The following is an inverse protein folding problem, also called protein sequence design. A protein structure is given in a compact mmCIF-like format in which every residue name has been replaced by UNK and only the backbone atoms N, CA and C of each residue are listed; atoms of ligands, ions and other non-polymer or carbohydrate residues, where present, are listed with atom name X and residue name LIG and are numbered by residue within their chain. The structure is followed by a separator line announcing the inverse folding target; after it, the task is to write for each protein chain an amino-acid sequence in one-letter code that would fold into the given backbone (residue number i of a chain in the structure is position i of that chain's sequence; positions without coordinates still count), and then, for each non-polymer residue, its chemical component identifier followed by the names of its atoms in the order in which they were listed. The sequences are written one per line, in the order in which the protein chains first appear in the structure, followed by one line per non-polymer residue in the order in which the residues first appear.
data_IF_320194490881
#
_entry.id   IF_320194490881
#
_cell.length_a   1.000
_cell.length_b   1.000
_cell.length_c   1.000
_cell.angle_alpha   90.00
_cell.angle_beta   90.00
_cell.angle_gamma   90.00
#
_symmetry.space_group_name_H-M   'P 1'
#
loop_
_entity.id
_entity.type
_entity.pdbx_description
1 polymer ?
#
# COMPACT_ATOMS: atom_id res chain seq x y z
N UNK A 1 -22.92 -7.01 -3.25
CA UNK A 1 -21.60 -7.60 -2.54
C UNK A 1 -20.26 -7.62 -1.75
N UNK A 2 -19.61 -6.90 -2.54
CA UNK A 2 -18.20 -6.41 -2.35
C UNK A 2 -18.07 -5.39 -1.68
N UNK A 3 -18.90 -4.58 -1.25
CA UNK A 3 -18.74 -4.08 -0.29
C UNK A 3 -19.14 -4.24 1.01
N UNK A 4 -19.87 -5.64 1.40
CA UNK A 4 -19.59 -6.29 2.59
C UNK A 4 -18.33 -7.20 2.90
N UNK A 5 -17.86 -7.85 1.59
CA UNK A 5 -16.96 -8.45 1.28
C UNK A 5 -15.56 -7.23 2.02
N UNK A 6 -15.36 -6.10 1.55
CA UNK A 6 -14.31 -5.13 2.18
C UNK A 6 -14.29 -4.48 3.43
N UNK A 7 -15.52 -4.68 3.75
CA UNK A 7 -15.84 -4.10 5.17
C UNK A 7 -15.31 -5.77 6.26
N UNK A 8 -16.15 -6.91 5.95
CA UNK A 8 -15.18 -8.23 6.76
C UNK A 8 -14.36 -8.87 6.59
N UNK A 9 -13.07 -7.86 5.25
CA UNK A 9 -11.46 -8.14 5.25
C UNK A 9 -11.17 -7.36 6.33
N UNK A 10 -11.33 -5.91 6.34
CA UNK A 10 -10.81 -5.12 7.36
C UNK A 10 -11.37 -5.56 8.98
N UNK A 11 -12.57 -6.15 9.26
CA UNK A 11 -13.00 -6.62 10.36
C UNK A 11 -11.71 -7.87 11.12
N UNK A 12 -11.86 -8.57 9.78
CA UNK A 12 -10.52 -9.87 10.24
C UNK A 12 -9.13 -9.36 10.19
N UNK A 13 -8.94 -8.46 9.55
CA UNK A 13 -7.62 -7.75 9.22
C UNK A 13 -7.15 -7.25 11.01
N UNK A 14 -7.89 -6.38 11.39
CA UNK A 14 -8.29 -5.59 12.57
C UNK A 14 -9.19 -6.12 13.80
N UNK A 15 -8.85 -7.52 13.55
CA UNK A 15 -9.95 -7.82 14.66
C UNK A 15 -11.60 -6.98 15.17
N UNK A 16 -12.02 -6.37 14.16
CA UNK A 16 -12.74 -5.26 14.48
C UNK A 16 -12.55 -4.16 15.33
N UNK A 17 -11.64 -4.05 15.29
CA UNK A 17 -10.69 -2.77 16.10
C UNK A 17 -12.25 -1.31 16.17
N UNK A 18 -12.51 -0.21 16.90
CA UNK A 18 -13.24 0.24 16.46
C UNK A 18 -12.83 1.63 15.57
N UNK A 19 -11.26 1.43 15.64
CA UNK A 19 -10.32 2.12 14.60
C UNK A 19 -10.26 2.10 13.36
N UNK A 20 -10.69 0.74 12.94
CA UNK A 20 -10.14 0.21 11.19
C UNK A 20 -10.69 0.92 10.99
N UNK A 21 -10.05 0.75 9.19
CA UNK A 21 -10.45 1.32 8.12
C UNK A 21 -12.21 0.24 8.17
N UNK A 22 -12.83 1.61 7.59
CA UNK A 22 -14.13 0.89 7.48
C UNK A 22 -15.12 2.05 6.16
N UNK A 23 -16.03 1.45 5.71
CA UNK A 23 -16.92 2.13 4.57
C UNK A 23 -17.65 2.90 5.70
N UNK A 24 -18.02 4.23 5.95
CA UNK A 24 -19.11 5.21 6.11
C UNK A 24 -20.57 4.38 6.01
N UNK A 25 -21.48 4.66 7.25
CA UNK A 25 -22.72 3.93 7.15
C UNK A 25 -23.55 5.47 7.36
N UNK A 26 -24.71 5.07 6.33
CA UNK A 26 -25.86 6.39 6.72
C UNK A 26 -26.07 6.92 8.33
N UNK A 27 -25.46 5.82 9.01
CA UNK A 27 -26.14 6.34 10.32
C UNK A 27 -24.37 7.29 10.62
N UNK A 28 -24.06 7.19 10.09
CA UNK A 28 -22.74 8.28 10.95
C UNK A 28 -22.99 9.23 10.36
N UNK A 29 -23.49 9.74 9.04
CA UNK A 29 -23.75 11.38 8.89
C UNK A 29 -24.76 11.93 9.70
N UNK A 30 -25.80 11.20 9.78
CA UNK A 30 -26.29 11.58 11.30
C UNK A 30 -25.82 12.18 12.52
N UNK A 31 -24.99 11.68 12.82
CA UNK A 31 -23.76 12.13 13.86
C UNK A 31 -23.05 13.75 13.42
N UNK A 32 -22.81 13.74 12.35
CA UNK A 32 -22.69 14.73 11.81
C UNK A 32 -22.63 16.02 12.48
N UNK A 33 -21.85 17.31 13.08
CA UNK A 33 -22.34 18.44 13.32
C UNK A 33 -21.47 19.59 12.94
N UNK A 34 -21.94 20.58 12.39
CA UNK A 34 -21.16 21.06 11.56
C UNK A 34 -19.98 21.87 12.42
N UNK A 35 -20.66 22.44 13.61
CA UNK A 35 -20.02 23.09 14.38
C UNK A 35 -18.44 22.99 14.80
N UNK A 36 -18.91 21.50 15.29
CA UNK A 36 -17.51 20.58 15.51
C UNK A 36 -16.65 20.21 14.12
N UNK A 37 -17.20 19.88 12.87
CA UNK A 37 -16.59 20.00 11.89
C UNK A 37 -15.48 21.16 11.31
N UNK A 38 -16.19 22.44 11.79
CA UNK A 38 -15.47 23.48 11.82
C UNK A 38 -14.38 23.68 12.93
N UNK A 39 -14.53 23.43 14.03
CA UNK A 39 -13.57 23.41 15.20
C UNK A 39 -12.52 22.24 15.06
N UNK A 40 -12.51 21.56 14.99
CA UNK A 40 -11.66 20.65 13.81
C UNK A 40 -11.15 21.23 13.01
N UNK A 41 -11.30 21.42 11.69
CA UNK A 41 -10.77 22.36 10.53
C UNK A 41 -9.77 23.62 11.39
N UNK A 42 -10.17 24.79 12.02
CA UNK A 42 -9.68 25.22 12.77
C UNK A 42 -8.51 24.76 13.87
N UNK A 43 -8.63 23.62 14.76
CA UNK A 43 -7.87 22.97 15.40
C UNK A 43 -6.47 22.77 14.51
N UNK A 44 -6.67 22.67 13.45
CA UNK A 44 -5.69 22.07 12.14
C UNK A 44 -4.92 22.89 11.43
N UNK A 45 -5.79 23.99 10.86
CA UNK A 45 -5.61 24.91 9.93
C UNK A 45 -5.71 26.12 10.30
N UNK A 46 -6.19 26.40 11.49
CA UNK A 46 -6.46 27.75 11.95
C UNK A 46 -4.84 28.69 12.41
N UNK A 47 -3.62 28.13 12.52
CA UNK A 47 -2.26 28.19 12.35
C UNK A 47 -1.36 27.48 11.43
N UNK A 48 -0.38 28.12 10.44
CA UNK A 48 0.11 27.98 9.30
C UNK A 48 1.47 27.79 10.45
N UNK A 49 1.92 27.45 11.53
CA UNK A 49 3.08 26.82 12.52
C UNK A 49 3.71 25.45 11.90
N UNK A 50 4.83 25.39 11.83
CA UNK A 50 5.18 24.41 11.25
C UNK A 50 5.00 24.01 9.78
N UNK A 51 3.75 24.76 8.87
CA UNK A 51 3.66 23.98 7.63
C UNK A 51 4.72 24.40 6.67
N UNK A 52 4.69 23.63 5.71
CA UNK A 52 5.38 23.85 4.82
C UNK A 52 5.36 23.84 3.79
N UNK A 53 5.44 24.53 3.03
CA UNK A 53 4.64 25.26 1.27
C UNK A 53 5.76 24.48 0.22
N UNK A 54 5.50 23.50 -0.83
CA UNK A 54 6.31 23.12 -1.52
C UNK A 54 5.85 23.31 -2.94
N UNK A 55 6.78 24.07 -3.15
CA UNK A 55 6.39 24.59 -5.36
C UNK A 55 7.54 24.03 -5.42
N UNK A 56 6.75 23.70 -7.10
CA UNK A 56 7.71 22.88 -7.86
C UNK A 56 7.41 23.13 -9.30
N UNK A 57 8.26 23.05 -10.22
CA UNK A 57 7.69 23.66 -11.36
C UNK A 57 8.98 24.97 -12.15
N UNK A 58 8.44 25.11 -13.39
CA UNK A 58 9.51 26.22 -13.89
C UNK A 58 9.12 27.68 -13.30
N UNK A 59 9.68 27.99 -12.42
CA UNK A 59 8.98 29.46 -11.59
C UNK A 59 10.37 30.16 -11.87
N UNK A 60 9.66 31.53 -11.86
CA UNK A 60 10.92 32.62 -11.35
C UNK A 60 10.70 33.61 -10.01
N UNK A 61 11.55 32.71 -8.93
CA UNK A 61 11.28 32.94 -7.66
C UNK A 61 11.18 34.87 -7.41
N UNK A 62 11.78 35.38 -8.16
CA UNK A 62 11.38 37.20 -8.27
C UNK A 62 10.03 37.41 -8.26
N UNK A 63 8.76 37.07 -9.12
CA UNK A 63 7.29 37.51 -9.05
C UNK A 63 7.09 36.76 -8.21
N UNK A 64 7.50 35.84 -7.64
CA UNK A 64 6.92 34.48 -6.73
C UNK A 64 7.15 34.74 -5.51
N UNK A 65 8.60 35.56 -5.10
CA UNK A 65 8.56 36.19 -3.65
C UNK A 65 7.04 37.21 -2.80
N UNK A 66 6.90 38.12 -3.50
CA UNK A 66 5.86 38.98 -3.37
C UNK A 66 4.43 38.32 -2.99
N UNK A 67 4.24 37.34 -3.79
CA UNK A 67 2.97 36.51 -3.74
C UNK A 67 3.34 35.76 -2.53
N UNK A 68 4.07 34.65 -2.32
CA UNK A 68 4.35 34.21 -0.80
C UNK A 68 3.69 35.00 0.16
N UNK A 69 4.55 36.11 0.26
CA UNK A 69 4.63 37.37 0.96
C UNK A 69 3.15 37.47 1.42
N UNK A 70 2.24 37.56 0.07
CA UNK A 70 1.11 37.84 0.63
C UNK A 70 0.20 37.53 0.99
N UNK A 71 0.14 36.06 0.32
CA UNK A 71 -0.56 35.44 0.46
C UNK A 71 -0.81 33.64 1.63
N UNK A 72 0.93 34.22 2.00
CA UNK A 72 1.16 32.78 3.03
C UNK A 72 2.27 33.50 4.67
N UNK A 73 2.85 34.42 3.75
CA UNK A 73 3.54 35.11 5.17
C UNK A 73 3.02 35.85 6.12
N UNK A 74 1.76 36.20 5.80
CA UNK A 74 0.48 36.47 6.53
C UNK A 74 -0.38 35.22 7.56
N UNK A 75 -0.35 34.39 7.27
CA UNK A 75 -1.02 33.45 7.99
C UNK A 75 -0.69 33.25 9.46
N UNK A 76 -1.63 32.84 10.24
CA UNK A 76 -1.66 33.09 11.82
C UNK A 76 -0.62 32.11 11.85
N UNK A 77 0.03 31.98 13.09
CA UNK A 77 1.48 31.16 13.50
C UNK A 77 0.55 30.73 15.35
N UNK A 78 -0.21 30.68 15.51
CA UNK A 78 -0.43 29.95 17.20
C UNK A 78 0.03 29.01 17.03
N UNK A 79 0.76 28.40 18.59
CA UNK A 79 0.86 27.11 19.00
C UNK A 79 -0.38 26.06 18.15
N UNK A 80 0.17 24.83 17.74
CA UNK A 80 -0.83 23.70 17.22
C UNK A 80 0.06 22.46 17.74
N UNK A 81 -1.33 21.45 18.21
CA UNK A 81 -0.56 20.24 18.50
C UNK A 81 0.09 19.35 17.04
N UNK A 82 1.21 19.18 16.74
CA UNK A 82 1.37 18.54 15.71
C UNK A 82 1.98 17.39 15.63
N UNK A 83 2.00 16.66 17.25
CA UNK A 83 2.32 14.81 16.92
C UNK A 83 1.17 14.21 17.01
N UNK A 84 1.32 12.85 16.47
CA UNK A 84 0.59 11.45 16.15
C UNK A 84 0.48 11.48 17.57
N UNK A 85 -0.75 10.12 17.63
CA UNK A 85 -1.24 9.24 18.45
C UNK A 85 -0.95 7.76 17.76
N UNK A 86 -0.35 7.12 18.50
CA UNK A 86 -0.27 5.75 18.13
C UNK A 86 -1.95 5.19 18.79
N UNK A 87 -2.65 4.83 18.14
CA UNK A 87 -4.16 4.45 18.49
C UNK A 87 -4.35 2.70 19.24
N UNK A 88 -2.71 2.08 18.58
CA UNK A 88 -3.02 0.69 19.02
C UNK A 88 -3.60 -0.08 18.07
N UNK A 89 -4.19 0.57 16.45
CA UNK A 89 -4.30 -0.40 15.55
C UNK A 89 -2.95 -1.36 14.96
N UNK A 90 -3.56 -2.95 15.27
CA UNK A 90 -2.39 -3.31 14.95
C UNK A 90 -3.32 -4.70 13.88
N UNK A 91 -2.85 -5.40 12.84
CA UNK A 91 -3.06 -6.71 12.38
C UNK A 91 -3.45 -7.76 13.60
N UNK A 92 -4.12 -8.36 13.27
CA UNK A 92 -4.51 -9.96 13.94
C UNK A 92 -3.32 -10.71 13.73
N UNK A 93 -2.83 -11.40 14.55
CA UNK A 93 -1.89 -12.68 14.54
C UNK A 93 -2.24 -14.08 14.39
N UNK A 94 -1.88 -14.64 13.33
CA UNK A 94 -1.92 -15.78 12.84
C UNK A 94 -2.82 -16.16 11.47
N UNK A 95 -3.30 -17.10 11.24
CA UNK A 95 -4.08 -17.45 10.35
C UNK A 95 -5.84 -17.33 10.60
N UNK A 96 -6.07 -16.27 10.11
CA UNK A 96 -7.78 -16.37 9.84
C UNK A 96 -8.28 -16.71 8.47
N UNK A 97 -9.18 -17.97 8.24
CA UNK A 97 -9.67 -17.94 7.01
C UNK A 97 -11.34 -17.38 7.37
N UNK A 98 -11.65 -16.95 6.43
CA UNK A 98 -13.29 -16.74 6.81
C UNK A 98 -13.85 -16.66 4.98
N UNK A 99 -15.71 -16.98 5.36
CA UNK A 99 -15.92 -16.89 3.21
C UNK A 99 -17.13 -15.38 4.22
N UNK A 100 -17.82 -15.25 2.24
CA UNK A 100 -18.81 -14.35 2.70
C UNK A 100 -19.42 -14.86 1.36
N UNK A 101 -20.57 -14.96 2.05
CA UNK A 101 -21.78 -15.43 0.96
C UNK A 101 -22.59 -13.96 0.28
N UNK A 102 -22.41 -14.10 -0.75
CA UNK A 102 -23.54 -12.70 -0.96
C UNK A 102 -22.93 -12.49 -2.90
N UNK A 103 -24.14 -11.88 -3.71
CA UNK A 103 -24.47 -12.37 -4.94
C UNK A 103 -25.45 -13.03 -5.32
N UNK A 104 -25.93 -13.13 -6.91
CA UNK A 104 -26.30 -14.20 -7.53
C UNK A 104 -25.97 -14.39 -8.87
N UNK A 105 -24.41 -14.00 -9.33
CA UNK A 105 -24.08 -14.28 -10.36
C UNK A 105 -22.74 -15.31 -9.81
N UNK A 106 -22.57 -16.20 -10.48
CA UNK A 106 -21.29 -17.08 -10.48
C UNK A 106 -19.88 -16.64 -10.22
N UNK A 107 -19.37 -16.04 -9.70
CA UNK A 107 -18.28 -14.56 -9.09
C UNK A 107 -18.01 -14.87 -7.90
N UNK A 108 -17.09 -14.72 -7.94
CA UNK A 108 -16.14 -15.22 -6.56
C UNK A 108 -14.76 -13.80 -6.41
N UNK A 109 -14.56 -13.87 -5.36
CA UNK A 109 -13.23 -13.13 -4.79
C UNK A 109 -12.64 -13.73 -4.16
N UNK A 110 -11.12 -13.97 -4.57
CA UNK A 110 -10.05 -14.60 -3.28
C UNK A 110 -9.23 -13.23 -3.07
N UNK A 111 -8.89 -12.94 -1.60
CA UNK A 111 -8.38 -12.30 -1.09
C UNK A 111 -7.50 -12.83 0.07
N UNK A 112 -6.00 -12.53 -0.16
CA UNK A 112 -5.04 -13.40 0.84
C UNK A 112 -4.32 -11.85 1.50
N UNK A 113 -4.60 -11.76 2.41
CA UNK A 113 -3.33 -10.58 3.17
C UNK A 113 -2.32 -10.99 4.11
N UNK A 114 -1.26 -10.64 3.65
CA UNK A 114 -0.38 -11.33 4.46
C UNK A 114 0.18 -9.84 5.49
N UNK A 115 0.82 -10.09 6.98
CA UNK A 115 0.99 -9.04 7.21
C UNK A 115 1.73 -9.20 8.35
N UNK A 116 2.63 -8.06 9.04
CA UNK A 116 3.33 -8.49 10.28
C UNK A 116 4.13 -7.19 10.85
N UNK A 117 5.16 -7.23 11.57
CA UNK A 117 5.61 -5.97 12.48
C UNK A 117 7.13 -6.19 11.52
N UNK A 118 7.70 -4.90 10.78
CA UNK A 118 9.05 -4.97 10.39
C UNK A 118 9.38 -3.65 10.83
N UNK A 119 10.52 -3.75 10.81
CA UNK A 119 11.40 -2.40 11.11
C UNK A 119 11.70 -1.64 9.22
N UNK A 120 10.75 -0.55 9.45
CA UNK A 120 11.21 0.06 8.61
C UNK A 120 12.27 0.69 7.66
N UNK A 121 12.93 0.18 6.58
CA UNK A 121 14.31 1.03 5.88
C UNK A 121 14.23 1.04 4.59
N UNK A 122 14.53 1.83 3.81
CA UNK A 122 14.24 2.32 2.36
C UNK A 122 14.79 1.29 1.55
N UNK A 123 15.93 0.42 1.88
CA UNK A 123 16.51 -0.77 0.75
C UNK A 123 15.35 -2.18 1.29
N UNK A 124 14.79 -2.54 2.78
CA UNK A 124 13.94 -3.23 3.17
C UNK A 124 12.18 -2.96 2.30
N UNK A 125 11.89 -1.60 2.07
CA UNK A 125 10.58 -1.22 1.24
C UNK A 125 10.92 -1.79 -0.66
N UNK A 126 12.44 -1.09 -1.27
CA UNK A 126 12.48 -1.68 -2.18
C UNK A 126 12.75 -3.15 -2.50
N UNK A 127 13.15 -3.84 -1.41
CA UNK A 127 13.52 -5.21 -1.79
C UNK A 127 11.54 -6.00 -1.94
N UNK A 128 10.83 -5.43 -0.53
CA UNK A 128 9.76 -5.64 -0.66
C UNK A 128 8.73 -5.77 -2.16
N UNK A 129 9.04 -3.99 -2.57
CA UNK A 129 8.28 -3.75 -4.27
C UNK A 129 8.53 -4.82 -4.94
N UNK A 130 10.33 -4.67 -5.17
CA UNK A 130 10.49 -5.90 -6.46
C UNK A 130 10.09 -7.07 -6.02
N UNK A 131 9.85 -7.72 -4.74
CA UNK A 131 9.70 -9.38 -4.43
C UNK A 131 7.81 -8.86 -4.94
N UNK A 132 6.97 -8.06 -4.74
CA UNK A 132 5.71 -8.28 -5.02
C UNK A 132 5.38 -8.22 -6.91
N UNK A 133 6.29 -6.89 -7.49
CA UNK A 133 6.35 -7.42 -8.96
C UNK A 133 6.70 -8.67 -9.36
N UNK A 134 7.83 -9.32 -9.12
CA UNK A 134 8.55 -10.38 -8.96
C UNK A 134 7.09 -11.54 -9.21
N UNK A 135 6.58 -11.39 -8.13
CA UNK A 135 5.57 -12.49 -7.43
C UNK A 135 4.49 -12.23 -8.63
N UNK A 136 3.70 -10.95 -9.10
CA UNK A 136 3.17 -10.73 -9.65
C UNK A 136 3.23 -11.56 -10.85
N UNK A 137 4.75 -10.92 -12.09
CA UNK A 137 4.84 -12.02 -12.90
C UNK A 137 4.58 -13.25 -12.79
N UNK A 138 4.63 -13.98 -12.02
CA UNK A 138 4.04 -15.23 -11.84
C UNK A 138 2.90 -15.77 -11.45
N UNK A 139 2.43 -15.15 -10.65
CA UNK A 139 0.77 -15.20 -10.29
C UNK A 139 0.08 -15.15 -11.78
N UNK A 140 0.68 -14.35 -12.47
CA UNK A 140 0.11 -13.72 -14.15
C UNK A 140 0.29 -15.15 -14.86
N UNK A 141 1.89 -15.63 -14.79
CA UNK A 141 2.12 -16.51 -15.70
C UNK A 141 1.06 -18.23 -15.30
N UNK A 142 1.38 -17.99 -13.63
CA UNK A 142 0.11 -19.70 -13.28
C UNK A 142 -1.00 -19.41 -13.49
N UNK A 143 -1.85 -17.84 -12.85
CA UNK A 143 -3.11 -18.52 -12.58
C UNK A 143 -3.96 -18.14 -13.93
N UNK A 144 -3.23 -17.03 -15.34
CA UNK A 144 -3.77 -16.81 -16.62
C UNK A 144 -3.50 -18.36 -17.53
N UNK A 145 -2.33 -18.29 -17.54
CA UNK A 145 -1.71 -19.51 -18.76
C UNK A 145 -1.88 -20.62 -18.72
N UNK A 146 -1.47 -21.34 -17.42
CA UNK A 146 -1.92 -22.56 -16.77
C UNK A 146 -3.21 -23.19 -16.33
N UNK A 147 -4.04 -21.98 -15.54
CA UNK A 147 -5.31 -22.67 -15.22
C UNK A 147 -6.17 -22.56 -16.09
N UNK A 148 -5.81 -21.06 -17.01
CA UNK A 148 -7.34 -20.24 -17.92
C UNK A 148 -8.12 -20.07 -17.06
N UNK A 149 -8.03 -19.77 -15.64
CA UNK A 149 -9.00 -19.41 -15.04
C UNK A 149 -8.88 -18.22 -14.15
N UNK A 150 -8.67 -17.04 -14.90
CA UNK A 150 -9.09 -15.83 -13.52
C UNK A 150 -8.92 -14.76 -14.88
N UNK A 151 -9.55 -13.52 -14.39
CA UNK A 151 -9.32 -12.32 -14.52
C UNK A 151 -8.07 -11.86 -13.75
N UNK A 152 -7.23 -10.94 -14.28
CA UNK A 152 -5.97 -10.87 -13.83
C UNK A 152 -5.80 -10.24 -12.27
N UNK A 153 -5.10 -10.68 -11.68
CA UNK A 153 -4.80 -10.64 -10.50
C UNK A 153 -4.47 -9.47 -9.66
N UNK A 154 -4.87 -8.80 -8.67
CA UNK A 154 -4.23 -7.95 -8.21
C UNK A 154 -3.35 -7.55 -6.73
N UNK A 155 -2.18 -7.71 -6.91
CA UNK A 155 -0.84 -7.85 -6.00
C UNK A 155 -1.00 -6.52 -5.41
N UNK A 156 -0.31 -6.51 -4.07
CA UNK A 156 -0.12 -5.07 -3.75
C UNK A 156 0.55 -5.07 -2.47
N UNK A 157 1.67 -3.92 -2.57
CA UNK A 157 2.22 -4.24 -0.58
C UNK A 157 2.58 -2.85 -0.57
N UNK A 158 1.98 -2.40 1.48
CA UNK A 158 2.63 -1.37 1.67
C UNK A 158 3.65 -1.78 2.96
N UNK A 159 4.77 -1.20 3.16
CA UNK A 159 5.45 -0.82 4.03
C UNK A 159 5.23 0.45 4.98
N UNK A 160 4.87 0.62 6.35
CA UNK A 160 4.51 1.59 6.96
C UNK A 160 5.79 2.04 7.96
N UNK A 161 6.39 2.94 8.13
CA UNK A 161 7.24 3.45 8.84
C UNK A 161 6.17 4.44 10.39
N UNK A 162 5.29 4.61 10.30
CA UNK A 162 4.32 5.08 11.41
C UNK A 162 2.92 4.60 11.39
N UNK A 163 2.48 4.89 12.19
CA UNK A 163 2.68 5.15 14.00
C UNK A 163 3.65 4.04 14.03
N UNK A 164 4.12 2.92 13.95
CA UNK A 164 5.05 1.55 13.77
C UNK A 164 5.60 0.82 12.99
N UNK A 165 6.42 0.48 12.71
CA UNK A 165 7.08 -0.24 11.61
C UNK A 165 5.90 -1.74 11.17
N UNK A 166 5.73 -1.69 9.83
CA UNK A 166 4.69 -2.85 9.57
C UNK A 166 4.30 -3.23 8.21
N UNK A 167 3.64 -4.04 7.87
CA UNK A 167 3.82 -4.52 6.38
C UNK A 167 2.11 -4.95 6.39
N UNK A 168 2.11 -4.58 4.44
CA UNK A 168 0.94 -5.70 4.43
C UNK A 168 1.40 -5.78 3.10
N UNK A 169 0.99 -7.40 2.60
CA UNK A 169 1.11 -8.14 1.10
C UNK A 169 -0.16 -8.24 0.79
N UNK A 170 -1.00 -7.63 -0.32
CA UNK A 170 -2.46 -7.66 -0.37
C UNK A 170 -2.75 -8.60 -1.97
N UNK A 171 -3.29 -9.69 -1.97
CA UNK A 171 -3.00 -10.45 -3.12
C UNK A 171 -5.00 -10.82 -3.21
N UNK A 172 -5.35 -10.23 -4.04
CA UNK A 172 -6.96 -9.74 -4.86
C UNK A 172 -7.28 -10.47 -6.07
N UNK A 173 -7.92 -11.75 -6.26
CA UNK A 173 -7.74 -12.45 -7.61
C UNK A 173 -9.43 -13.00 -7.61
N UNK A 174 -9.91 -12.19 -8.60
CA UNK A 174 -11.72 -12.19 -9.43
C UNK A 174 -11.83 -13.59 -10.01
N UNK A 175 -12.52 -14.76 -9.71
CA UNK A 175 -12.31 -16.02 -9.77
C UNK A 175 -13.91 -16.42 -10.05
N UNK A 176 -13.94 -18.10 -11.21
CA UNK A 176 -14.97 -18.34 -10.71
C UNK A 176 -15.41 -19.36 -9.43
N UNK A 177 -16.65 -19.38 -9.04
CA UNK A 177 -16.50 -20.27 -7.02
C UNK A 177 -15.75 -21.53 -7.18
N UNK A 178 -15.44 -22.28 -8.54
CA UNK A 178 -15.18 -23.55 -8.02
C UNK A 178 -13.52 -23.44 -8.34
N UNK A 179 -13.08 -22.35 -8.57
CA UNK A 179 -12.01 -22.07 -8.77
C UNK A 179 -11.46 -21.40 -7.27
N UNK A 180 -12.00 -21.01 -6.55
CA UNK A 180 -11.15 -20.12 -5.23
C UNK A 180 -9.81 -21.12 -4.43
N UNK A 181 -10.41 -22.66 -4.45
CA UNK A 181 -9.46 -23.05 -3.57
C UNK A 181 -8.40 -23.33 -4.49
N UNK A 182 -8.10 -23.48 -5.69
CA UNK A 182 -7.07 -23.82 -6.32
C UNK A 182 -6.02 -22.78 -6.44
N UNK A 183 -6.60 -21.47 -6.93
CA UNK A 183 -6.30 -20.36 -6.95
C UNK A 183 -5.35 -19.82 -5.75
N UNK A 184 -6.40 -20.43 -4.47
CA UNK A 184 -5.86 -20.18 -3.29
C UNK A 184 -4.10 -20.99 -3.27
N UNK A 185 -4.16 -21.89 -3.31
CA UNK A 185 -3.43 -23.20 -3.23
C UNK A 185 -1.86 -22.71 -4.20
N UNK A 186 -2.45 -22.85 -5.56
CA UNK A 186 -1.44 -22.23 -6.40
C UNK A 186 -0.95 -20.93 -6.66
N UNK A 187 -1.55 -19.80 -5.34
CA UNK A 187 -0.66 -18.82 -5.04
C UNK A 187 -0.08 -19.19 -3.86
N UNK A 188 -0.46 -19.86 -2.81
CA UNK A 188 0.80 -20.04 -1.53
C UNK A 188 2.06 -20.61 -2.50
N UNK A 189 1.60 -21.60 -2.98
CA UNK A 189 2.54 -22.70 -4.02
C UNK A 189 3.99 -21.31 -4.43
N UNK A 190 3.66 -20.79 -4.90
CA UNK A 190 4.60 -20.17 -5.79
C UNK A 190 5.12 -19.11 -5.16
N UNK A 191 4.34 -18.35 -3.86
CA UNK A 191 4.97 -17.72 -2.44
C UNK A 191 5.82 -18.51 -2.09
N UNK A 192 5.25 -19.76 -1.54
CA UNK A 192 6.60 -20.62 -0.70
C UNK A 192 7.88 -21.09 -2.25
N UNK A 193 7.98 -21.20 -3.30
CA UNK A 193 8.60 -21.13 -4.16
C UNK A 193 9.58 -20.13 -4.53
N UNK A 194 9.25 -19.37 -4.45
CA UNK A 194 9.62 -17.82 -4.30
C UNK A 194 10.60 -17.70 -3.05
N UNK A 195 10.33 -18.08 -1.72
CA UNK A 195 11.20 -18.41 -0.66
C UNK A 195 12.23 -19.54 -0.80
N UNK A 196 11.94 -20.39 -1.29
CA UNK A 196 12.71 -21.36 -1.64
C UNK A 196 13.91 -21.20 -2.29
N UNK A 197 13.40 -21.05 -3.88
CA UNK A 197 14.56 -20.44 -5.15
C UNK A 197 15.12 -19.72 -5.02
N UNK A 198 13.96 -18.49 -4.52
CA UNK A 198 14.44 -17.07 -5.27
C UNK A 198 13.43 -16.79 -6.28
N UNK A 199 13.82 -15.07 -7.00
CA UNK A 199 12.78 -15.50 -8.65
C UNK A 199 14.02 -15.75 -9.62
N UNK A 200 12.95 -16.23 -10.67
CA UNK A 200 14.13 -16.32 -11.96
C UNK A 200 14.91 -15.54 -12.51
N UNK A 201 16.12 -15.81 -13.18
CA UNK A 201 17.05 -15.11 -13.66
C UNK A 201 15.99 -13.68 -14.49
N UNK A 202 15.23 -13.97 -14.95
CA UNK A 202 14.45 -13.29 -16.28
C UNK A 202 13.97 -12.28 -14.99
N UNK A 203 13.28 -12.82 -14.05
CA UNK A 203 11.63 -12.04 -13.82
C UNK A 203 12.61 -10.78 -13.17
N UNK A 204 13.74 -10.57 -12.41
CA UNK A 204 13.91 -9.52 -11.87
C UNK A 204 14.71 -8.81 -12.71
N UNK A 205 15.32 -8.92 -14.00
CA UNK A 205 16.08 -8.53 -15.04
C UNK A 205 14.52 -7.45 -15.43
N UNK A 206 13.89 -8.41 -15.93
CA UNK A 206 12.10 -7.25 -16.21
C UNK A 206 11.85 -6.01 -15.54
N UNK A 207 11.35 -6.54 -14.07
CA UNK A 207 11.26 -5.75 -13.02
C UNK A 207 12.02 -4.59 -12.92
N UNK A 208 13.47 -4.45 -12.86
CA UNK A 208 14.62 -3.57 -12.91
C UNK A 208 14.24 -2.86 -14.45
N UNK A 209 14.46 -3.24 -15.41
CA UNK A 209 14.58 -2.39 -16.63
C UNK A 209 13.21 -1.70 -16.75
N UNK A 210 11.53 -2.12 -16.33
CA UNK A 210 10.44 -1.42 -15.98
C UNK A 210 10.60 -0.22 -14.86
N UNK A 211 11.72 -0.22 -14.10
CA UNK A 211 11.69 0.76 -12.78
C UNK A 211 12.22 2.01 -13.43
N UNK A 212 13.40 1.40 -14.05
CA UNK A 212 14.43 2.43 -14.42
C UNK A 212 13.49 3.14 -15.59
N UNK A 213 12.61 2.30 -16.82
CA UNK A 213 11.93 3.24 -17.78
C UNK A 213 11.16 4.09 -16.73
N UNK A 214 10.58 3.64 -16.09
CA UNK A 214 9.42 4.74 -15.47
C UNK A 214 10.16 5.76 -14.33
N UNK A 215 11.57 5.56 -13.93
CA UNK A 215 11.71 6.92 -13.08
C UNK A 215 12.50 7.26 -13.92
N UNK A 216 12.72 7.23 -15.40
CA UNK A 216 13.53 8.07 -16.62
C UNK A 216 12.09 8.85 -17.11
N UNK A 217 11.39 8.88 -16.97
CA UNK A 217 9.55 9.26 -17.51
C UNK A 217 9.22 10.11 -15.93
N UNK A 218 9.25 9.67 -14.71
CA UNK A 218 8.65 10.77 -13.48
C UNK A 218 9.88 11.75 -12.88
N UNK A 219 10.93 11.44 -13.26
CA UNK A 219 12.06 12.67 -12.98
C UNK A 219 11.67 13.63 -14.18
N UNK A 220 10.91 13.81 -15.09
CA UNK A 220 10.55 14.86 -16.05
C UNK A 220 9.40 15.61 -15.52
N UNK A 221 8.30 15.22 -14.65
CA UNK A 221 6.96 15.47 -14.13
C UNK A 221 7.42 16.33 -12.40
N UNK A 222 6.46 17.43 -12.48
CA UNK A 222 6.45 18.02 -11.18
C UNK A 222 6.11 17.51 -9.98
N UNK A 223 5.31 16.46 -10.51
CA UNK A 223 4.53 15.43 -9.33
C UNK A 223 5.31 14.53 -8.34
N UNK A 224 6.61 13.66 -9.50
CA UNK A 224 7.49 13.25 -8.73
C UNK A 224 8.36 13.84 -7.80
N UNK A 225 9.13 15.13 -8.38
CA UNK A 225 9.87 16.52 -7.64
C UNK A 225 8.73 16.52 -6.33
N UNK A 226 7.32 16.72 -6.25
CA UNK A 226 6.75 17.22 -4.92
C UNK A 226 7.09 15.83 -3.82
N UNK A 227 6.40 14.86 -4.92
CA UNK A 227 6.78 13.60 -4.03
C UNK A 227 7.71 13.12 -3.20
N UNK A 228 9.20 13.69 -3.86
CA UNK A 228 10.30 13.31 -3.19
C UNK A 228 10.65 14.26 -1.90
N UNK A 229 10.38 15.73 -2.61
CA UNK A 229 10.55 17.23 -1.19
C UNK A 229 9.48 16.81 -0.13
N UNK A 230 8.38 16.04 -0.17
CA UNK A 230 7.38 15.88 0.79
C UNK A 230 8.06 14.38 1.27
N UNK A 231 8.82 13.67 1.00
CA UNK A 231 8.73 12.26 1.54
C UNK A 231 10.21 13.01 1.96
N UNK A 232 10.98 13.94 1.69
CA UNK A 232 12.22 13.77 2.83
C UNK A 232 11.36 14.77 3.93
N UNK A 233 11.04 15.63 3.77
CA UNK A 233 10.43 16.62 4.95
C UNK A 233 9.28 15.47 5.63
N UNK A 234 8.63 14.53 5.26
CA UNK A 234 7.54 13.48 6.44
C UNK A 234 8.30 12.84 6.59
N UNK A 235 9.31 12.46 6.01
CA UNK A 235 9.66 10.74 6.38
C UNK A 235 11.18 10.85 6.94
N UNK A 236 12.02 12.11 7.01
CA UNK A 236 13.11 12.34 6.63
C UNK A 236 14.31 11.82 5.76
N UNK A 237 13.91 11.35 5.05
CA UNK A 237 14.29 11.00 3.42
C UNK A 237 15.58 11.69 3.11
N UNK A 238 16.66 11.82 2.61
CA UNK A 238 17.85 11.88 2.13
C UNK A 238 17.08 12.25 0.96
N UNK A 239 16.90 13.52 0.15
CA UNK A 239 16.16 14.42 -1.22
C UNK A 239 17.31 13.96 -2.15
N UNK A 240 18.70 13.50 -1.59
CA UNK A 240 19.37 13.27 -3.09
C UNK A 240 19.66 11.73 -3.52
N UNK A 241 19.18 11.33 -3.09
CA UNK A 241 18.73 9.99 -2.80
C UNK A 241 18.32 9.74 -4.76
N UNK A 242 17.60 10.26 -5.36
CA UNK A 242 16.89 10.70 -6.71
C UNK A 242 18.32 10.28 -7.55
N UNK A 243 19.53 10.83 -7.33
CA UNK A 243 20.62 10.81 -7.85
C UNK A 243 21.23 9.47 -7.98
N UNK A 244 21.23 8.85 -6.79
CA UNK A 244 21.70 7.43 -7.11
C UNK A 244 20.84 6.36 -7.10
N UNK A 245 19.19 6.51 -7.69
CA UNK A 245 17.89 5.55 -7.82
C UNK A 245 18.23 4.54 -8.94
N UNK A 246 18.83 4.41 -9.88
CA UNK A 246 19.27 3.77 -10.87
C UNK A 246 20.12 2.73 -10.73
N UNK A 247 21.13 3.55 -9.60
CA UNK A 247 22.48 2.09 -9.20
C UNK A 247 22.09 1.49 -8.45
N UNK A 248 21.03 2.30 -7.28
CA UNK A 248 20.58 1.09 -6.48
C UNK A 248 19.53 0.46 -7.21
N UNK A 249 18.58 0.50 -7.67
CA UNK A 249 17.83 -0.68 -8.49
C UNK A 249 18.88 -2.06 -9.17
N UNK A 250 19.37 -1.53 -10.57
CA UNK A 250 20.85 -2.37 -10.29
C UNK A 250 21.11 -3.27 -9.36
N UNK A 251 21.79 -2.54 -8.59
CA UNK A 251 22.29 -3.74 -7.12
C UNK A 251 21.53 -4.44 -6.54
N UNK A 252 20.02 -4.73 -6.74
CA UNK A 252 19.33 -5.47 -6.13
C UNK A 252 19.32 -6.68 -6.90
N UNK A 253 19.42 -7.63 -6.18
CA UNK A 253 19.80 -9.23 -5.68
C UNK A 253 18.90 -9.90 -6.08
N UNK A 254 18.73 -11.45 -6.62
CA UNK A 254 18.18 -12.33 -6.65
C UNK A 254 17.69 -12.54 -4.82
N UNK A 255 18.56 -12.94 -4.29
CA UNK A 255 19.07 -13.10 -2.87
C UNK A 255 18.46 -12.09 -2.04
N UNK A 256 18.28 -10.83 -2.45
CA UNK A 256 17.40 -9.93 -1.35
C UNK A 256 15.95 -9.85 -1.74
N UNK A 257 15.72 -10.46 -2.97
CA UNK A 257 14.46 -10.84 -3.28
C UNK A 257 13.69 -12.09 -2.64
N UNK A 258 14.80 -12.84 -2.86
CA UNK A 258 14.59 -13.82 -1.96
C UNK A 258 14.36 -13.90 -0.52
N UNK A 259 15.11 -12.90 -0.12
CA UNK A 259 14.92 -12.50 1.40
C UNK A 259 13.98 -12.19 2.21
N UNK A 260 13.44 -11.10 1.23
CA UNK A 260 12.27 -10.47 1.11
C UNK A 260 10.79 -11.23 1.29
N UNK A 261 11.14 -12.18 0.54
CA UNK A 261 10.09 -13.54 0.25
C UNK A 261 9.63 -14.15 1.60
N UNK A 262 10.92 -14.83 2.35
CA UNK A 262 10.88 -15.22 3.52
C UNK A 262 10.66 -14.35 4.30
N UNK A 263 10.94 -13.01 4.77
CA UNK A 263 10.47 -12.13 5.54
C UNK A 263 9.00 -11.66 5.57
N UNK A 264 8.50 -11.35 4.03
CA UNK A 264 7.17 -10.40 4.15
C UNK A 264 5.81 -11.92 4.04
N UNK A 265 6.36 -12.78 2.97
CA UNK A 265 5.43 -13.77 2.96
C UNK A 265 5.31 -15.02 3.72
N UNK A 266 4.68 -14.36 5.15
CA UNK A 266 4.69 -14.97 6.03
C UNK A 266 3.32 -15.81 6.22
N UNK A 267 3.13 -17.32 5.70
CA UNK A 267 1.82 -17.55 5.28
C UNK A 267 1.27 -18.13 6.84
N UNK A 268 2.10 -18.11 7.76
CA UNK A 268 1.75 -18.49 9.59
C UNK A 268 0.80 -17.09 10.03
N UNK A 269 1.17 -16.48 9.40
CA UNK A 269 0.55 -14.80 9.45
C UNK A 269 -0.28 -14.03 8.58
N UNK A 270 -1.78 -14.41 8.62
CA UNK A 270 -2.66 -14.17 6.78
C UNK A 270 -4.03 -14.35 6.98
N UNK A 271 -4.50 -13.10 6.70
CA UNK A 271 -5.87 -13.38 6.75
C UNK A 271 -6.15 -13.72 5.06
N UNK A 272 -6.93 -14.91 4.67
CA UNK A 272 -7.53 -15.50 3.69
C UNK A 272 -9.22 -15.36 3.70
N UNK A 273 -9.58 -14.88 2.84
CA UNK A 273 -10.87 -14.43 2.72
C UNK A 273 -11.22 -15.06 1.17
N UNK A 274 -13.09 -15.24 0.97
CA UNK A 274 -13.59 -15.49 0.11
C UNK A 274 -15.23 -15.03 -0.19
N UNK A 275 -15.09 -14.30 -1.12
CA UNK A 275 -16.55 -13.92 -1.57
C UNK A 275 -17.05 -14.45 -2.57
N UNK A 276 -18.08 -15.26 -2.19
CA UNK A 276 -18.62 -16.67 -3.17
C UNK A 276 -20.29 -16.04 -3.21
N UNK A 277 -20.71 -16.82 -4.14
CA UNK A 277 -22.30 -16.82 -4.43
C UNK A 277 -23.26 -17.18 -3.36
N UNK A 278 -24.64 -17.06 -3.40
CA UNK A 278 -25.14 -17.51 -2.30
C UNK A 278 -25.41 -18.49 -3.58
N UNK A 279 -25.79 -20.15 -3.04
CA UNK A 279 -26.11 -21.38 -3.48
C UNK A 279 -27.21 -20.92 -3.77
N UNK A 280 -28.00 -21.11 -5.17
CA UNK A 280 -29.46 -21.28 -4.56
C UNK A 280 -29.94 -22.34 -4.28
#
# INVERSE_FOLDING_TARGET
PEVRFAEAIQKAIYNDHPRRPRIPKASDFDQLDLDRAMDIYRARFGSAKGLTFLFVGSLDTRPLQPLVARYLGNLPVAEVATQFRDHGLRTVKGVVRSEVLGGSEAKSILSLTLTGEATYSNSANMALRALVDVLDIKLVEVLREKMGAVYSPSLSAQFSKLPYGHYHVNLTVPSSPENVGKIADASLAEMQKLKDEGPQAGDLAKVKENWIKNFREAVKTNGYWLSVLRSSLEQGEDPARVLTYEARVKALTAADVQRAARQYLDTQNMVQMALNPIKP
#
